data_IF_226513637758
#
_entry.id   IF_226513637758
#
_cell.length_a   1.000
_cell.length_b   1.000
_cell.length_c   1.000
_cell.angle_alpha   90.00
_cell.angle_beta   90.00
_cell.angle_gamma   90.00
#
_symmetry.space_group_name_H-M   'P 1'
#
loop_
_entity.id
_entity.type
_entity.pdbx_description
1 polymer ?
#
# COMPACT_ATOMS: atom_id res chain seq x y z
N UNK A 1 -34.31 -27.05 -62.58
CA UNK A 1 -32.99 -26.15 -62.88
C UNK A 1 -32.92 -25.46 -61.43
N UNK A 2 -32.29 -26.08 -60.00
CA UNK A 2 -32.25 -25.44 -58.65
C UNK A 2 -30.34 -24.93 -58.47
N UNK A 3 -30.11 -23.77 -58.39
CA UNK A 3 -28.95 -23.30 -57.95
C UNK A 3 -28.72 -24.18 -57.06
N UNK A 4 -27.77 -23.83 -56.51
CA UNK A 4 -26.72 -24.39 -54.87
C UNK A 4 -26.67 -22.92 -54.10
N UNK A 5 -27.12 -22.63 -53.11
CA UNK A 5 -26.77 -21.78 -51.84
C UNK A 5 -25.31 -21.72 -51.36
N UNK A 6 -24.41 -21.09 -52.03
CA UNK A 6 -22.95 -20.99 -51.13
C UNK A 6 -23.06 -19.72 -49.69
N UNK A 7 -22.89 -21.53 -49.09
CA UNK A 7 -22.99 -20.49 -47.37
C UNK A 7 -21.12 -20.25 -47.45
N UNK A 8 -21.09 -19.09 -47.37
CA UNK A 8 -19.65 -18.41 -47.07
C UNK A 8 -19.87 -18.90 -45.75
N UNK A 9 -18.68 -19.17 -44.67
CA UNK A 9 -17.84 -19.22 -43.80
C UNK A 9 -16.73 -18.25 -43.62
N UNK A 10 -17.04 -17.01 -42.62
CA UNK A 10 -16.19 -16.38 -42.14
C UNK A 10 -16.02 -16.38 -40.98
N UNK A 11 -14.35 -17.09 -41.31
CA UNK A 11 -13.44 -17.45 -40.24
C UNK A 11 -12.91 -15.91 -39.66
N UNK A 12 -13.81 -15.34 -38.59
CA UNK A 12 -13.09 -14.32 -37.79
C UNK A 12 -11.78 -14.69 -37.24
N UNK A 13 -10.58 -14.82 -37.69
CA UNK A 13 -9.11 -14.29 -37.05
C UNK A 13 -9.11 -13.70 -35.79
N UNK A 14 -9.52 -13.83 -34.59
CA UNK A 14 -9.09 -13.20 -33.35
C UNK A 14 -7.51 -13.05 -32.97
N UNK A 15 -7.05 -12.05 -33.66
CA UNK A 15 -5.58 -11.20 -33.07
C UNK A 15 -5.56 -11.30 -31.90
N UNK A 16 -5.11 -12.35 -30.85
CA UNK A 16 -4.45 -11.95 -29.46
C UNK A 16 -3.16 -11.38 -29.90
N UNK A 17 -3.44 -9.72 -29.75
CA UNK A 17 -2.30 -8.76 -28.93
C UNK A 17 -1.02 -9.26 -28.23
N UNK A 18 0.09 -9.57 -28.24
CA UNK A 18 0.83 -9.36 -27.39
C UNK A 18 0.61 -9.22 -25.93
N UNK A 19 0.08 -10.00 -25.20
CA UNK A 19 -0.41 -9.16 -23.48
C UNK A 19 1.19 -8.64 -23.33
N UNK A 20 1.02 -6.86 -22.57
CA UNK A 20 1.88 -6.38 -22.52
C UNK A 20 2.16 -7.01 -21.02
N UNK A 21 3.69 -7.31 -21.06
CA UNK A 21 4.14 -7.78 -19.79
C UNK A 21 4.22 -6.70 -18.41
N UNK A 22 3.40 -7.68 -17.67
CA UNK A 22 3.23 -6.32 -16.54
C UNK A 22 4.26 -6.08 -16.29
N UNK A 23 4.30 -4.74 -15.62
CA UNK A 23 5.98 -4.21 -15.12
C UNK A 23 5.67 -4.06 -13.37
N UNK A 24 6.40 -5.46 -13.42
CA UNK A 24 6.68 -5.70 -11.70
C UNK A 24 7.46 -4.82 -10.95
N UNK A 25 8.48 -4.02 -11.74
CA UNK A 25 10.00 -3.70 -11.21
C UNK A 25 9.34 -2.02 -11.00
N UNK A 26 7.91 -1.75 -10.70
CA UNK A 26 7.24 -0.20 -10.64
C UNK A 26 6.36 -0.08 -9.13
N UNK A 27 7.35 0.98 -8.33
CA UNK A 27 6.76 1.38 -7.21
C UNK A 27 4.82 2.40 -7.92
N UNK A 28 3.95 2.29 -7.94
CA UNK A 28 3.27 3.01 -8.28
C UNK A 28 2.63 3.73 -7.32
N UNK A 29 2.20 5.09 -7.21
CA UNK A 29 2.08 5.57 -6.00
C UNK A 29 0.66 6.84 -6.49
N UNK A 30 -0.22 6.95 -5.94
CA UNK A 30 -1.33 8.05 -6.07
C UNK A 30 -1.30 8.78 -5.33
N UNK A 31 -1.13 10.13 -5.72
CA UNK A 31 -0.96 11.32 -5.08
C UNK A 31 0.53 11.60 -3.89
N UNK A 32 0.52 12.58 -3.21
CA UNK A 32 1.69 13.01 -2.80
C UNK A 32 1.48 13.03 -1.13
N UNK A 33 2.45 12.43 0.12
CA UNK A 33 2.36 12.48 1.18
C UNK A 33 2.25 14.26 2.02
N UNK A 34 2.69 15.48 1.04
CA UNK A 34 2.81 16.60 1.07
C UNK A 34 1.40 16.76 0.49
N UNK A 35 -0.12 16.51 -0.24
CA UNK A 35 -1.18 16.73 -0.49
C UNK A 35 -1.71 16.03 1.18
N UNK A 36 -1.32 14.69 1.46
CA UNK A 36 -1.87 14.42 2.46
C UNK A 36 -1.56 15.57 3.87
N UNK A 37 -0.63 15.70 4.10
CA UNK A 37 -0.22 16.45 5.40
C UNK A 37 -0.89 17.72 5.65
N UNK A 38 -1.16 18.41 4.38
CA UNK A 38 -2.11 19.20 4.28
C UNK A 38 -4.03 19.60 4.12
N UNK A 39 -4.37 18.01 4.53
CA UNK A 39 -5.59 17.51 4.84
C UNK A 39 -6.25 17.73 2.77
N UNK A 40 -5.46 17.16 1.92
CA UNK A 40 -6.47 16.65 0.44
C UNK A 40 -6.80 14.70 0.96
N UNK A 41 -7.94 14.63 1.32
CA UNK A 41 -7.98 13.74 1.42
C UNK A 41 -9.62 13.10 0.76
N UNK A 42 -9.61 14.12 -0.20
CA UNK A 42 -10.40 13.80 -1.78
C UNK A 42 -10.20 12.49 -2.38
N UNK A 43 -11.43 11.86 -2.95
CA UNK A 43 -10.97 10.78 -4.15
C UNK A 43 -10.14 11.28 -5.18
N UNK A 44 -8.78 10.26 -5.23
CA UNK A 44 -8.11 10.46 -6.43
C UNK A 44 -7.94 9.13 -7.37
N UNK A 45 -8.28 7.85 -6.81
CA UNK A 45 -8.32 6.66 -7.38
C UNK A 45 -9.35 5.75 -7.02
N UNK A 46 -9.91 5.04 -7.37
CA UNK A 46 -10.70 4.02 -6.86
C UNK A 46 -9.69 2.94 -6.60
N UNK A 47 -10.40 2.40 -5.57
CA UNK A 47 -9.89 0.49 -5.00
C UNK A 47 -9.98 -0.50 -6.54
N UNK A 48 -10.68 -0.43 -6.98
CA UNK A 48 -10.76 -1.20 -9.16
C UNK A 48 -9.67 -0.72 -9.90
N UNK A 49 -9.38 0.76 -9.75
CA UNK A 49 -7.93 0.79 -10.64
C UNK A 49 -7.00 1.09 -9.94
N UNK A 50 -6.64 0.94 -8.85
CA UNK A 50 -5.72 0.65 -7.93
C UNK A 50 -5.04 -0.13 -8.08
N UNK A 51 -6.02 -1.28 -8.05
CA UNK A 51 -5.88 -3.09 -8.30
C UNK A 51 -4.53 -3.91 -9.67
N UNK A 52 -4.97 -2.47 -10.49
CA UNK A 52 -4.52 -2.74 -11.87
C UNK A 52 -2.50 -2.20 -12.15
N UNK A 53 -2.44 -1.84 -10.75
CA UNK A 53 -1.33 -1.40 -10.45
C UNK A 53 -0.15 -2.28 -9.53
N UNK A 54 -0.54 -3.10 -8.92
CA UNK A 54 -0.37 -3.39 -7.46
C UNK A 54 -1.12 -4.91 -6.87
N UNK A 55 -0.69 -5.58 -6.13
CA UNK A 55 -1.10 -6.63 -5.82
C UNK A 55 -0.55 -6.63 -4.10
N UNK A 56 0.64 -5.74 -3.98
CA UNK A 56 1.31 -5.21 -2.60
C UNK A 56 1.10 -4.18 -2.46
N UNK A 57 0.96 -3.66 -1.30
CA UNK A 57 0.97 -2.02 -0.74
C UNK A 57 0.58 -1.65 0.03
N UNK A 58 0.64 -0.46 0.80
CA UNK A 58 -0.21 0.35 1.37
C UNK A 58 -0.76 1.80 1.05
N UNK A 59 -1.91 2.41 2.02
CA UNK A 59 -2.46 3.60 2.12
C UNK A 59 -3.39 4.23 2.99
N UNK A 60 -4.40 4.77 2.49
CA UNK A 60 -6.02 4.82 3.09
C UNK A 60 -6.62 5.00 2.29
N UNK A 61 -7.97 5.54 2.67
CA UNK A 61 -9.19 5.89 2.37
C UNK A 61 -9.43 7.21 2.33
N UNK A 62 -10.21 7.54 1.61
CA UNK A 62 -11.31 8.48 1.38
C UNK A 62 -11.53 9.21 2.78
N UNK A 63 -11.37 10.88 3.18
CA UNK A 63 -11.55 11.16 4.34
C UNK A 63 -10.75 10.59 5.41
N UNK A 64 -9.45 9.53 4.85
CA UNK A 64 -8.75 8.91 5.79
C UNK A 64 -9.37 7.88 7.00
N UNK A 65 -10.17 7.12 5.81
CA UNK A 65 -11.47 6.81 6.67
C UNK A 65 -10.68 5.46 6.71
N UNK A 66 -9.57 4.84 7.86
CA UNK A 66 -8.90 3.92 8.22
C UNK A 66 -7.60 3.91 7.37
N UNK A 67 -6.94 2.94 7.83
CA UNK A 67 -5.49 2.15 6.74
C UNK A 67 -5.92 1.17 5.65
N UNK A 68 -5.07 1.05 4.86
CA UNK A 68 -5.27 0.40 3.52
C UNK A 68 -4.45 -0.61 3.89
N UNK A 69 -4.07 -2.08 3.78
CA UNK A 69 -3.61 -2.62 3.34
C UNK A 69 -3.68 -3.72 2.19
N UNK A 70 -2.49 -3.89 1.25
CA UNK A 70 -2.77 -5.14 0.44
C UNK A 70 -1.80 -5.95 0.47
N UNK A 71 -2.50 -7.19 0.44
CA UNK A 71 -1.67 -8.35 -0.04
C UNK A 71 -2.15 -9.23 -0.28
N UNK A 72 -1.41 -9.71 -1.59
CA UNK A 72 -1.34 -10.80 -2.54
C UNK A 72 -2.77 -10.36 -3.30
N UNK A 73 -3.01 -9.51 -3.68
CA UNK A 73 -4.25 -8.85 -4.55
C UNK A 73 -5.06 -8.32 -3.65
N UNK A 74 -5.69 -9.18 -2.15
CA UNK A 74 -6.63 -8.27 -1.39
C UNK A 74 -6.62 -6.96 -0.45
N UNK A 75 -7.36 -6.31 -0.70
CA UNK A 75 -7.55 -4.87 -0.30
C UNK A 75 -8.43 -5.05 1.17
N UNK A 76 -7.46 -4.85 2.00
CA UNK A 76 -8.21 -4.42 3.23
C UNK A 76 -8.32 -2.96 4.14
N UNK A 77 -9.21 -2.72 4.38
CA UNK A 77 -9.50 -1.50 5.32
C UNK A 77 -9.53 -2.31 6.06
N UNK A 78 -8.70 -0.84 7.36
CA UNK A 78 -8.92 -1.37 8.47
C UNK A 78 -9.49 0.30 9.04
N UNK A 79 -10.81 0.74 9.56
CA UNK A 79 -10.93 1.64 9.86
C UNK A 79 -11.36 1.79 11.64
N UNK A 80 -11.62 2.86 12.09
CA UNK A 80 -11.48 3.69 13.57
C UNK A 80 -11.68 2.55 14.37
N UNK A 81 -12.21 1.57 14.11
CA UNK A 81 -13.19 0.27 15.07
C UNK A 81 -11.87 -0.81 15.10
N UNK A 82 -10.83 -0.72 14.35
CA UNK A 82 -9.59 -1.84 14.29
C UNK A 82 -10.49 -3.35 13.29
N UNK A 83 -11.60 -3.16 13.32
CA UNK A 83 -12.03 -4.54 12.99
C UNK A 83 -11.97 -4.42 11.06
N UNK A 84 -10.49 -5.21 10.74
CA UNK A 84 -10.26 -5.60 9.64
C UNK A 84 -11.58 -6.21 8.30
N UNK A 85 -11.58 -5.27 7.08
CA UNK A 85 -12.52 -6.16 6.19
C UNK A 85 -12.17 -5.89 5.15
N UNK A 86 -12.74 -6.61 3.51
CA UNK A 86 -12.01 -6.38 2.37
C UNK A 86 -12.62 -5.10 1.98
N UNK A 87 -11.93 -4.01 1.14
CA UNK A 87 -12.33 -3.37 0.98
C UNK A 87 -13.13 -3.45 -0.64
N UNK A 88 -13.97 -2.72 -1.02
CA UNK A 88 -15.23 -2.81 -1.44
C UNK A 88 -14.00 -2.26 -3.56
N UNK A 89 -14.43 -2.42 -4.08
CA UNK A 89 -13.93 -2.10 -5.47
C UNK A 89 -14.18 -0.41 -5.90
N UNK A 90 -15.43 0.27 -5.39
CA UNK A 90 -16.13 1.17 -6.13
C UNK A 90 -15.41 2.40 -4.56
N UNK A 91 -14.54 1.81 -3.33
CA UNK A 91 -13.97 2.54 -2.44
C UNK A 91 -13.38 3.39 -3.39
N UNK A 92 -12.06 4.68 -2.73
CA UNK A 92 -11.26 5.53 -3.60
C UNK A 92 -10.46 5.93 -2.34
N UNK A 93 -9.18 6.14 -2.97
CA UNK A 93 -8.11 6.05 -2.42
C UNK A 93 -7.43 7.78 -2.21
N UNK A 94 -6.94 8.49 -1.30
CA UNK A 94 -6.16 9.53 -1.75
C UNK A 94 -4.85 9.48 -1.59
N UNK A 95 -4.50 8.37 -1.43
CA UNK A 95 -3.15 8.34 -1.16
C UNK A 95 -2.84 6.68 -1.04
N UNK A 96 -2.09 6.21 -1.80
CA UNK A 96 -1.54 4.83 -1.41
C UNK A 96 -0.50 4.38 -2.51
N UNK A 97 0.45 3.96 -1.71
CA UNK A 97 1.54 3.27 -2.59
C UNK A 97 1.61 1.34 -3.09
N UNK A 98 1.49 1.15 -4.12
CA UNK A 98 1.64 -0.55 -4.47
C UNK A 98 2.55 -0.80 -5.37
N UNK A 99 2.39 -2.26 -5.45
CA UNK A 99 3.61 -2.81 -6.75
C UNK A 99 3.17 -4.40 -6.66
N UNK A 100 3.65 -5.11 -8.10
CA UNK A 100 3.31 -6.14 -8.24
C UNK A 100 4.31 -7.04 -7.20
N UNK A 101 4.08 -7.52 -6.43
CA UNK A 101 5.18 -7.94 -5.03
C UNK A 101 6.10 -9.25 -5.73
N UNK A 102 7.21 -9.24 -6.05
CA UNK A 102 7.99 -10.69 -6.73
C UNK A 102 9.41 -10.26 -5.99
N UNK A 103 9.23 -11.15 -5.14
CA UNK A 103 10.75 -11.30 -3.96
C UNK A 103 11.67 -12.05 -4.69
N UNK A 104 12.78 -10.52 -4.62
CA UNK A 104 14.35 -10.57 -5.24
C UNK A 104 14.75 -11.64 -4.03
N UNK A 105 14.32 -10.57 -2.67
CA UNK A 105 15.53 -11.75 -1.28
C UNK A 105 14.27 -12.37 -0.66
N UNK A 106 14.69 -13.51 -0.19
CA UNK A 106 13.88 -14.22 1.04
C UNK A 106 14.69 -14.72 2.01
N UNK A 107 14.99 -14.15 3.28
CA UNK A 107 15.61 -14.92 4.44
C UNK A 107 14.74 -14.69 5.89
N UNK A 108 15.54 -15.10 7.13
CA UNK A 108 14.52 -15.09 8.06
C UNK A 108 15.38 -14.16 9.33
N UNK A 109 14.64 -13.74 10.31
CA UNK A 109 14.88 -12.89 11.36
C UNK A 109 14.86 -13.41 12.57
N UNK A 110 15.97 -14.85 13.15
CA UNK A 110 15.69 -15.41 14.11
C UNK A 110 15.65 -14.47 15.47
N UNK A 111 16.59 -14.19 15.98
CA UNK A 111 16.50 -12.96 17.02
C UNK A 111 15.08 -12.25 17.25
N UNK A 112 14.98 -12.08 18.77
CA UNK A 112 13.98 -11.25 18.95
C UNK A 112 14.54 -9.89 18.26
N UNK A 113 13.04 -8.70 17.99
CA UNK A 113 13.44 -7.74 17.48
C UNK A 113 12.36 -6.95 17.23
N UNK A 114 12.59 -5.62 17.29
CA UNK A 114 11.21 -4.65 17.50
C UNK A 114 11.44 -4.15 15.98
N UNK A 115 11.00 -3.03 15.90
CA UNK A 115 10.73 -1.76 14.41
C UNK A 115 12.09 -2.02 13.73
N UNK A 116 12.88 -1.22 14.84
CA UNK A 116 14.22 -0.53 14.65
C UNK A 116 14.95 -1.70 14.37
N UNK A 117 15.64 -2.89 14.95
CA UNK A 117 15.98 -4.10 14.77
C UNK A 117 15.63 -4.89 13.54
N UNK A 118 14.45 -4.56 13.17
CA UNK A 118 13.77 -5.17 11.84
C UNK A 118 14.40 -4.74 10.89
N UNK A 119 14.66 -3.11 10.83
CA UNK A 119 14.89 -2.62 9.79
C UNK A 119 16.26 -2.34 9.61
N UNK A 120 16.89 -2.44 10.47
CA UNK A 120 18.63 -2.78 10.59
C UNK A 120 18.51 -3.97 9.81
N UNK A 121 18.08 -5.49 10.45
CA UNK A 121 18.30 -6.23 9.77
C UNK A 121 18.05 -6.87 8.54
N UNK A 122 17.00 -5.87 7.80
CA UNK A 122 16.41 -5.47 6.42
C UNK A 122 17.65 -4.83 5.46
N UNK A 123 17.91 -3.76 6.30
CA UNK A 123 19.04 -2.63 5.40
C UNK A 123 20.55 -3.78 5.43
N UNK A 124 21.10 -4.55 6.35
CA UNK A 124 21.87 -5.17 5.83
C UNK A 124 21.92 -5.51 4.85
N UNK A 125 21.07 -6.24 4.06
CA UNK A 125 20.61 -7.20 2.76
C UNK A 125 19.91 -6.73 1.23
N UNK A 126 19.49 -5.11 1.68
CA UNK A 126 19.25 -4.17 0.29
C UNK A 126 20.45 -4.49 -0.27
N UNK A 127 20.07 -4.00 -1.44
CA UNK A 127 21.01 -3.77 -2.50
C UNK A 127 21.22 -1.94 -2.49
N UNK A 128 20.82 -1.54 -2.21
CA UNK A 128 20.96 0.31 -2.09
C UNK A 128 20.00 1.01 -1.23
N UNK A 129 20.51 1.85 -0.41
CA UNK A 129 19.62 2.57 0.28
C UNK A 129 18.37 3.72 -0.40
N UNK A 130 19.12 3.65 -2.04
CA UNK A 130 18.64 4.87 -2.85
C UNK A 130 17.50 4.18 -3.29
N UNK A 131 17.29 3.08 -3.33
CA UNK A 131 16.31 2.41 -3.86
C UNK A 131 14.51 1.94 -2.95
N UNK A 132 13.52 2.20 -3.88
CA UNK A 132 12.32 1.75 -3.18
C UNK A 132 12.45 0.15 -2.92
N UNK A 133 11.59 -0.36 -1.63
CA UNK A 133 11.56 -2.02 -1.28
C UNK A 133 10.22 -2.13 -0.95
N UNK A 134 9.89 -2.90 -1.53
CA UNK A 134 8.09 -3.91 -1.14
C UNK A 134 8.62 -4.76 0.23
N UNK A 135 7.78 -4.42 1.29
CA UNK A 135 8.64 -5.86 1.90
C UNK A 135 7.57 -6.72 3.00
N UNK A 136 7.28 -7.61 2.72
CA UNK A 136 6.32 -8.31 3.32
C UNK A 136 7.17 -9.20 4.20
N UNK A 137 6.74 -9.47 5.63
CA UNK A 137 7.46 -10.26 6.88
C UNK A 137 6.25 -10.65 7.28
N UNK A 138 6.32 -12.12 7.32
CA UNK A 138 5.60 -13.12 8.33
C UNK A 138 5.77 -13.65 9.19
N UNK A 139 5.19 -13.45 10.43
CA UNK A 139 5.34 -14.55 11.56
C UNK A 139 4.42 -14.44 12.54
N UNK A 140 4.77 -14.49 13.60
CA UNK A 140 3.87 -14.67 15.36
C UNK A 140 4.49 -13.38 15.74
N UNK A 141 3.82 -12.38 16.17
CA UNK A 141 4.36 -11.08 16.91
C UNK A 141 3.67 -11.34 18.20
N UNK A 142 4.97 -11.52 19.44
CA UNK A 142 4.35 -11.38 20.72
C UNK A 142 3.81 -9.94 21.30
N UNK A 143 4.12 -9.52 21.06
CA UNK A 143 2.88 -7.62 20.71
C UNK A 143 3.45 -6.89 19.69
N UNK A 144 2.02 -6.42 19.53
CA UNK A 144 2.43 -5.65 17.90
C UNK A 144 0.96 -4.08 18.62
N UNK A 145 1.36 -3.10 18.18
CA UNK A 145 0.18 -2.10 18.61
C UNK A 145 0.25 -1.53 16.99
N UNK A 146 -0.61 -1.35 17.00
CA UNK A 146 -1.02 -0.50 15.48
C UNK A 146 -2.08 0.34 15.88
N UNK A 147 -2.35 1.05 15.26
CA UNK A 147 -3.32 2.64 15.18
C UNK A 147 -3.97 2.34 13.85
N UNK A 148 -5.44 3.19 13.70
CA UNK A 148 -6.36 3.57 12.67
C UNK A 148 -6.86 5.33 13.40
N UNK A 149 -7.07 5.57 12.51
CA UNK A 149 -7.70 7.33 11.85
C UNK A 149 -9.03 7.25 11.78
N UNK A 150 -9.62 7.97 12.82
CA UNK A 150 -11.55 8.38 12.35
C UNK A 150 -11.72 8.76 10.96
N UNK A 151 -12.97 8.67 10.41
CA UNK A 151 -12.82 9.46 8.96
C UNK A 151 -13.22 10.56 9.30
N UNK A 152 -12.78 11.31 8.64
CA UNK A 152 -12.59 13.03 8.52
C UNK A 152 -13.90 13.45 7.79
N UNK A 153 -14.52 14.56 8.30
CA UNK A 153 -15.58 15.44 7.16
C UNK A 153 -14.68 16.57 6.72
N UNK A 154 -15.21 17.12 6.07
CA UNK A 154 -14.73 18.50 5.45
C UNK A 154 -15.70 20.00 6.07
N UNK A 155 -14.84 20.65 6.50
CA UNK A 155 -13.02 21.48 5.82
C UNK A 155 -12.50 20.37 6.61
N UNK A 156 -11.52 19.12 5.58
CA UNK A 156 -10.43 18.30 6.27
C UNK A 156 -9.47 18.92 6.83
N UNK A 157 -8.96 18.78 8.17
CA UNK A 157 -8.40 18.97 8.87
C UNK A 157 -6.72 18.47 8.55
N UNK A 158 -5.50 19.38 8.69
CA UNK A 158 -4.28 19.02 8.46
C UNK A 158 -4.06 17.44 9.02
N UNK A 159 -3.36 16.90 8.14
CA UNK A 159 -2.67 15.31 9.27
C UNK A 159 -2.21 14.94 10.19
N UNK A 160 -1.84 16.28 10.56
CA UNK A 160 -1.16 15.98 12.46
C UNK A 160 -2.69 15.96 13.26
N UNK A 161 -3.46 16.85 12.81
CA UNK A 161 -4.72 17.18 13.68
C UNK A 161 -5.59 15.24 13.74
N UNK A 162 -5.54 15.25 12.70
CA UNK A 162 -6.50 14.02 12.29
C UNK A 162 -5.96 12.84 12.74
N UNK A 163 -3.94 13.12 12.76
CA UNK A 163 -3.66 11.70 13.50
C UNK A 163 -3.61 11.94 14.90
N UNK A 164 -3.54 12.84 15.79
CA UNK A 164 -3.61 13.19 16.74
C UNK A 164 -5.09 12.81 17.59
N UNK A 165 -6.77 12.43 16.82
CA UNK A 165 -7.40 11.39 17.47
C UNK A 165 -7.37 10.01 16.59
N UNK A 166 -5.88 9.79 16.67
CA UNK A 166 -6.22 8.07 16.26
C UNK A 166 -6.22 7.06 17.53
N UNK A 167 -6.82 5.93 16.97
CA UNK A 167 -6.99 4.88 18.14
C UNK A 167 -6.09 3.65 17.84
N UNK A 168 -5.57 3.74 19.25
CA UNK A 168 -4.57 2.14 19.25
C UNK A 168 -5.34 1.07 19.49
N UNK A 169 -4.67 -0.14 19.19
CA UNK A 169 -5.20 -1.50 19.30
C UNK A 169 -3.64 -2.10 19.59
N UNK A 170 -3.60 -2.91 20.93
CA UNK A 170 -2.47 -3.92 21.20
C UNK A 170 -2.93 -5.10 21.28
N UNK A 171 -1.97 -5.73 20.02
CA UNK A 171 -2.44 -7.25 19.71
C UNK A 171 -0.95 -7.93 20.37
N UNK A 172 -1.48 -9.40 20.86
CA UNK A 172 -0.21 -10.25 21.54
C UNK A 172 -0.53 -11.31 20.80
N UNK A 173 0.77 -12.41 21.16
CA UNK A 173 0.44 -13.53 20.02
C UNK A 173 0.07 -13.81 18.96
N UNK A 174 -0.26 -12.49 17.93
CA UNK A 174 -1.10 -12.57 16.94
C UNK A 174 -0.17 -12.78 15.94
N UNK A 175 -0.50 -14.13 14.84
CA UNK A 175 -0.03 -14.14 13.75
C UNK A 175 -0.54 -13.40 12.55
N UNK A 176 0.12 -12.78 11.20
CA UNK A 176 -0.03 -12.06 10.66
C UNK A 176 1.03 -11.92 9.47
N UNK A 177 0.91 -10.67 9.10
CA UNK A 177 1.65 -10.22 8.22
C UNK A 177 1.97 -8.54 8.50
N UNK A 178 2.98 -8.12 8.12
CA UNK A 178 3.39 -6.72 7.48
C UNK A 178 4.03 -6.31 6.43
N UNK A 179 3.12 -5.46 6.02
CA UNK A 179 3.51 -4.75 4.66
C UNK A 179 3.58 -3.90 4.91
N UNK A 180 4.86 -3.95 4.16
CA UNK A 180 6.23 -2.37 4.67
C UNK A 180 6.57 -1.81 2.48
N UNK A 181 6.45 -0.61 3.20
CA UNK A 181 7.06 -0.01 1.71
C UNK A 181 8.01 0.48 2.43
N UNK A 182 10.08 0.40 2.17
CA UNK A 182 10.74 1.50 2.16
C UNK A 182 11.14 2.58 1.09
N UNK A 183 10.78 3.62 1.42
CA UNK A 183 11.47 4.27 0.51
C UNK A 183 13.02 4.99 1.23
N UNK A 184 13.52 6.01 -0.53
CA UNK A 184 15.02 6.50 0.17
C UNK A 184 14.24 7.87 0.97
N UNK A 185 16.03 8.40 1.35
CA UNK A 185 15.79 9.46 2.34
C UNK A 185 14.77 10.50 1.11
N UNK A 186 15.80 10.62 0.17
CA UNK A 186 15.44 11.75 -0.65
C UNK A 186 13.98 12.28 -1.37
N UNK A 187 13.18 11.15 -0.77
CA UNK A 187 12.36 10.83 -1.31
C UNK A 187 10.84 12.24 -1.05
N UNK A 188 11.27 13.17 0.11
CA UNK A 188 11.16 14.04 0.82
C UNK A 188 9.57 13.89 0.65
N UNK A 189 8.63 15.26 0.79
CA UNK A 189 7.20 14.98 0.89
C UNK A 189 6.58 14.37 0.07
N UNK A 190 7.32 13.90 -1.03
CA UNK A 190 6.25 12.72 -2.03
C UNK A 190 5.78 11.31 -1.50
N UNK A 191 6.73 10.99 -0.87
CA UNK A 191 5.93 9.61 0.27
C UNK A 191 6.98 9.46 1.58
N UNK A 192 6.46 8.82 2.50
CA UNK A 192 7.74 8.37 4.28
C UNK A 192 8.94 7.87 3.38
N UNK A 193 9.77 8.97 4.12
CA UNK A 193 11.03 8.48 3.92
C UNK A 193 11.20 7.03 4.94
N UNK A 194 11.74 6.25 4.74
CA UNK A 194 12.33 5.30 5.39
C UNK A 194 11.16 4.03 5.31
N UNK A 195 11.22 3.22 6.68
CA UNK A 195 10.20 2.47 6.96
C UNK A 195 8.83 2.57 6.71
N UNK A 196 7.72 2.71 6.26
CA UNK A 196 6.01 2.70 6.55
C UNK A 196 5.83 1.17 6.48
N UNK A 197 4.74 0.90 7.75
CA UNK A 197 4.39 -0.16 8.13
C UNK A 197 3.21 -0.11 8.23
N UNK A 198 2.33 -1.46 7.63
CA UNK A 198 1.03 -1.51 8.34
C UNK A 198 0.89 -3.57 8.09
N UNK A 199 -0.31 -3.52 9.05
CA UNK A 199 -0.20 -4.93 9.27
C UNK A 199 -1.70 -5.56 9.14
N UNK A 200 -1.36 -6.79 9.30
CA UNK A 200 -2.89 -7.66 8.59
C UNK A 200 -2.84 -8.83 9.85
N UNK A 201 -3.67 -9.01 10.58
CA UNK A 201 -3.50 -10.69 10.96
C UNK A 201 -4.11 -11.98 10.20
N UNK A 202 -3.57 -12.78 10.22
CA UNK A 202 -3.79 -13.76 9.42
C UNK A 202 -5.43 -14.31 9.02
N UNK A 203 -6.58 -13.84 9.79
CA UNK A 203 -7.70 -14.52 9.68
C UNK A 203 -8.05 -13.25 8.86
N UNK A 204 -7.37 -11.79 8.58
CA UNK A 204 -7.75 -10.33 7.71
C UNK A 204 -9.16 -9.99 8.79
N UNK A 205 -9.11 -10.13 10.30
CA UNK A 205 -9.97 -9.49 10.76
C UNK A 205 -9.39 -8.11 11.79
N UNK A 206 -8.37 -7.96 12.01
CA UNK A 206 -7.66 -6.69 12.49
C UNK A 206 -6.24 -6.37 12.25
N UNK A 207 -5.77 -5.03 11.99
CA UNK A 207 -4.49 -4.89 11.43
C UNK A 207 -4.37 -3.56 11.88
N UNK A 208 -3.88 -2.50 10.76
CA UNK A 208 -3.72 -1.13 11.18
C UNK A 208 -2.24 -0.37 11.09
N UNK A 209 -2.04 0.57 10.89
CA UNK A 209 -0.43 1.18 10.51
C UNK A 209 0.08 0.99 12.26
N UNK A 210 1.34 0.48 11.45
CA UNK A 210 2.26 -0.18 13.15
C UNK A 210 3.13 1.21 13.84
N UNK A 211 2.65 1.10 14.78
CA UNK A 211 3.35 2.12 15.61
C UNK A 211 4.91 1.11 16.98
N UNK A 212 4.30 -0.11 16.87
CA UNK A 212 5.10 -0.86 17.74
C UNK A 212 5.47 -2.19 17.53
N UNK A 213 6.22 -3.39 17.70
CA UNK A 213 6.28 -4.28 17.63
C UNK A 213 7.83 -5.15 18.64
N UNK A 214 7.06 -6.28 18.63
CA UNK A 214 8.10 -7.34 19.37
C UNK A 214 8.29 -8.86 18.52
N UNK A 215 9.14 -9.12 17.96
CA UNK A 215 9.01 -10.68 17.08
C UNK A 215 10.16 -11.32 17.01
N UNK A 216 10.31 -12.85 16.93
CA UNK A 216 11.26 -13.39 16.59
C UNK A 216 10.73 -14.61 15.56
N UNK A 217 11.85 -15.02 14.95
CA UNK A 217 11.45 -16.04 13.91
C UNK A 217 10.40 -15.67 12.59
N UNK A 218 10.95 -14.40 12.16
CA UNK A 218 10.00 -13.57 11.68
C UNK A 218 11.17 -13.90 9.96
N UNK A 219 10.04 -14.40 8.99
CA UNK A 219 10.26 -14.56 7.51
C UNK A 219 9.97 -13.12 6.52
N UNK A 220 10.90 -12.91 6.17
CA UNK A 220 10.82 -11.82 4.91
C UNK A 220 11.40 -11.65 4.40
N UNK A 221 10.42 -11.44 2.82
CA UNK A 221 10.52 -11.03 1.41
C UNK A 221 10.84 -9.48 1.30
N UNK A 222 12.03 -9.49 0.53
CA UNK A 222 12.18 -7.91 -0.32
C UNK A 222 12.02 -7.91 -1.23
N UNK A 223 11.46 -6.79 -2.44
CA UNK A 223 10.91 -7.05 -3.55
C UNK A 223 11.40 -5.14 -3.65
N UNK A 224 12.42 -5.52 -4.52
CA UNK A 224 13.12 -4.08 -5.50
C UNK A 224 12.83 -3.40 -6.18
N UNK A 225 12.15 -1.86 -6.44
CA UNK A 225 11.70 -1.41 -7.19
C UNK A 225 12.26 -0.15 -7.43
N UNK A 226 12.72 -0.26 -8.99
CA UNK A 226 14.02 1.13 -9.35
C UNK A 226 13.25 1.68 -9.93
N UNK A 227 11.90 1.60 -10.39
CA UNK A 227 10.92 2.66 -10.78
C UNK A 227 9.67 2.89 -10.23
N UNK A 228 9.51 4.51 -10.27
CA UNK A 228 8.21 4.78 -9.50
C UNK A 228 7.74 5.80 -10.55
N UNK A 229 6.56 5.73 -10.31
CA UNK A 229 5.38 5.92 -11.27
C UNK A 229 4.19 6.62 -10.21
N UNK A 230 4.29 8.33 -10.25
CA UNK A 230 3.23 9.16 -9.62
C UNK A 230 2.02 9.37 -10.23
N UNK A 231 0.81 9.01 -9.91
CA UNK A 231 -0.22 9.66 -10.55
C UNK A 231 -0.52 11.17 -9.25
N UNK A 232 -0.45 12.10 -9.78
CA UNK A 232 -1.08 13.27 -9.14
C UNK A 232 -3.07 13.14 -9.61
N UNK A 233 -3.96 13.54 -8.52
CA UNK A 233 -4.70 13.92 -8.12
C UNK A 233 -5.61 15.32 -9.19
N UNK A 234 -6.23 14.80 -10.25
CA UNK A 234 -6.77 15.85 -11.22
C UNK A 234 -7.95 16.22 -10.92
N UNK A 235 -7.95 17.17 -9.42
CA UNK A 235 -8.68 17.70 -8.66
C UNK A 235 -8.71 19.16 -8.62
N UNK A 236 -8.96 20.44 -8.46
CA UNK A 236 -9.15 21.66 -8.60
C UNK A 236 -7.97 21.68 -6.81
N UNK A 237 -9.06 21.37 -6.38
CA UNK A 237 -8.11 21.49 -4.70
C UNK A 237 -6.69 21.05 -4.63
N UNK A 238 -6.50 19.78 -5.25
CA UNK A 238 -4.87 19.35 -5.35
C UNK A 238 -3.63 20.85 -6.44
N UNK A 239 -4.37 21.06 -7.29
CA UNK A 239 -4.13 22.14 -8.17
C UNK A 239 -3.59 23.81 -7.51
N UNK A 240 -5.06 23.57 -6.45
CA UNK A 240 -4.72 25.05 -5.80
C UNK A 240 -3.81 24.85 -4.31
N UNK A 241 -3.73 23.85 -4.36
CA UNK A 241 -2.55 23.43 -3.32
C UNK A 241 -1.23 24.01 -2.62
N UNK A 242 -0.69 24.77 -1.61
CA UNK A 242 -0.23 24.98 -1.09
C UNK A 242 1.16 23.52 -0.28
N UNK A 243 1.52 23.09 -1.59
CA UNK A 243 2.07 21.78 -1.58
C UNK A 243 3.77 21.96 -1.10
N UNK A 244 4.54 23.38 -1.23
CA UNK A 244 5.40 23.16 -1.02
C UNK A 244 5.92 23.21 0.91
N UNK A 245 7.06 23.11 1.05
CA UNK A 245 7.58 22.51 2.63
C UNK A 245 7.60 24.15 2.77
N UNK A 246 7.11 24.86 3.94
CA UNK A 246 7.60 25.99 5.02
C UNK A 246 8.78 26.03 4.68
N UNK A 247 9.58 27.01 4.63
CA UNK A 247 10.64 27.54 5.23
C UNK A 247 11.47 27.05 6.38
#
# INVERSE_FOLDING_TARGET
MKAPLLVGLCLSFIVSGPALAQDRDTLYQVSTLGALQVGLYQPAMSIADLQRHGDFGLGTYEGLDGEMIVDRGTVFQVPFSGRARVARARQSTPFAAVTFFDADRRFTVRRSVDLTGLGTAIDRRLTSPNYFYAIRVTGTFASLQTRSVAKQTKPYPALATAVAGQRTFDLRNVTGTLVGIRSPQYVGTMNVPGYHWHFITKNGKAGGHVLQMSASGLRVATDETRKWHVELPQTGAFGDAGLVPGP
#
